data_IF_482997782247
#
_entry.id   IF_482997782247
#
_cell.length_a   1.000
_cell.length_b   1.000
_cell.length_c   1.000
_cell.angle_alpha   90.00
_cell.angle_beta   90.00
_cell.angle_gamma   90.00
#
_symmetry.space_group_name_H-M   'P 1'
#
loop_
_entity.id
_entity.type
_entity.pdbx_description
1 polymer ?
#
# COMPACT_ATOMS: atom_id res chain seq x y z
N UNK A 1 6.47 -10.33 12.59
CA UNK A 1 6.42 -9.07 12.26
C UNK A 1 6.40 -7.70 12.86
N UNK A 2 7.75 -6.99 12.52
CA UNK A 2 8.29 -6.01 12.96
C UNK A 2 6.65 -5.13 13.21
N UNK A 3 5.65 -4.83 12.07
CA UNK A 3 4.64 -3.69 12.24
C UNK A 3 3.81 -4.90 11.66
N UNK A 4 2.16 -5.18 12.71
CA UNK A 4 1.06 -5.59 11.46
C UNK A 4 0.14 -5.15 11.02
N UNK A 5 -0.23 -5.72 9.75
CA UNK A 5 -1.14 -5.37 8.88
C UNK A 5 -2.45 -4.74 9.40
N UNK A 6 -3.06 -5.17 10.69
CA UNK A 6 -3.82 -4.34 11.39
C UNK A 6 -3.82 -2.75 11.96
N UNK A 7 -2.41 -2.27 11.21
CA UNK A 7 -2.47 -0.89 11.43
C UNK A 7 -3.38 -0.10 10.38
N UNK A 8 -2.42 -0.76 9.62
CA UNK A 8 -3.25 -0.10 7.74
C UNK A 8 -4.83 -0.33 7.89
N UNK A 9 -5.64 -1.36 8.22
CA UNK A 9 -6.81 -1.28 8.38
C UNK A 9 -7.46 -0.28 9.54
N UNK A 10 -7.25 -0.43 10.33
CA UNK A 10 -7.61 0.62 11.75
C UNK A 10 -7.72 2.32 11.17
N UNK A 11 -6.23 2.39 10.16
CA UNK A 11 -6.19 3.75 9.61
C UNK A 11 -7.86 3.75 8.53
N UNK A 12 -7.72 3.14 7.65
CA UNK A 12 -8.59 2.53 6.59
C UNK A 12 -10.17 3.32 6.92
N UNK A 13 -10.66 2.17 7.93
CA UNK A 13 -11.44 2.44 8.69
C UNK A 13 -12.17 3.74 8.90
N UNK A 14 -10.77 4.26 9.78
CA UNK A 14 -11.18 5.87 10.23
C UNK A 14 -10.97 6.93 9.52
N UNK A 15 -10.34 6.78 7.92
CA UNK A 15 -10.59 7.69 7.18
C UNK A 15 -11.93 7.37 6.37
N UNK A 16 -12.14 6.06 6.72
CA UNK A 16 -13.48 6.03 5.88
C UNK A 16 -14.77 6.26 6.88
N UNK A 17 -14.60 6.47 7.87
CA UNK A 17 -15.59 7.09 8.96
C UNK A 17 -15.90 8.46 8.59
N UNK A 18 -14.95 9.00 8.15
CA UNK A 18 -14.56 10.25 8.05
C UNK A 18 -15.09 10.92 6.88
N UNK A 19 -15.51 9.83 5.90
CA UNK A 19 -15.43 10.01 4.65
C UNK A 19 -14.36 11.12 4.00
N UNK A 20 -12.91 10.58 4.57
CA UNK A 20 -11.92 11.20 3.50
C UNK A 20 -12.16 10.88 2.05
N UNK A 21 -11.63 10.78 1.19
CA UNK A 21 -11.13 9.74 0.37
C UNK A 21 -10.19 9.04 0.55
N UNK A 22 -9.75 7.76 0.45
CA UNK A 22 -8.80 7.19 -0.02
C UNK A 22 -8.73 5.52 -0.56
N UNK A 23 -7.45 5.25 -0.69
CA UNK A 23 -7.03 4.31 -1.51
C UNK A 23 -5.83 3.05 -0.34
N UNK A 24 -6.36 2.08 -0.51
CA UNK A 24 -5.36 1.29 -0.24
C UNK A 24 -4.85 -0.57 -0.10
N UNK A 25 -3.98 -1.14 -0.29
CA UNK A 25 -3.67 -1.84 -0.83
C UNK A 25 -2.67 -3.02 -0.22
N UNK A 26 -3.58 -3.80 0.43
CA UNK A 26 -2.76 -5.05 0.91
C UNK A 26 -2.63 -6.05 0.20
N UNK A 27 -0.95 -6.29 -0.07
CA UNK A 27 -0.57 -7.89 -0.39
C UNK A 27 -0.26 -8.95 0.23
N UNK A 28 -0.67 -10.18 -0.34
CA UNK A 28 0.02 -11.56 0.95
C UNK A 28 1.08 -11.28 1.51
N UNK A 29 1.94 -10.84 0.43
CA UNK A 29 3.23 -11.28 1.14
C UNK A 29 4.35 -10.44 0.94
N UNK A 30 5.21 -10.16 1.52
CA UNK A 30 6.27 -9.34 1.86
C UNK A 30 7.04 -8.55 3.17
N UNK A 31 8.19 -8.61 2.85
CA UNK A 31 9.08 -8.48 4.32
C UNK A 31 8.73 -6.98 4.72
N UNK A 32 8.88 -6.92 6.32
CA UNK A 32 9.25 -5.45 6.24
C UNK A 32 9.84 -4.64 5.72
N UNK A 33 9.53 -3.06 5.42
CA UNK A 33 11.05 -1.95 4.89
C UNK A 33 10.97 -2.75 2.92
N UNK A 34 10.01 -2.91 2.55
CA UNK A 34 10.22 -3.37 1.01
C UNK A 34 11.02 -2.29 0.10
N UNK A 35 10.50 -0.84 0.75
CA UNK A 35 10.61 0.64 -0.38
C UNK A 35 10.60 0.34 -1.50
N UNK A 36 11.19 0.93 -2.46
CA UNK A 36 10.77 0.48 -4.15
C UNK A 36 10.70 -0.94 -4.42
N UNK A 37 10.41 -1.93 -3.79
CA UNK A 37 11.07 -3.09 -3.91
C UNK A 37 12.21 -3.32 -5.09
N UNK A 38 13.10 -4.22 -4.65
CA UNK A 38 14.53 -4.78 -5.38
C UNK A 38 13.91 -5.72 -6.31
N UNK A 39 14.97 -6.04 -7.29
CA UNK A 39 14.81 -6.53 -8.56
C UNK A 39 14.62 -7.88 -7.88
N UNK A 40 15.28 -8.17 -7.02
CA UNK A 40 15.33 -9.54 -6.26
C UNK A 40 14.11 -10.18 -5.30
N UNK A 41 13.49 -8.60 -4.93
CA UNK A 41 11.86 -8.82 -4.18
C UNK A 41 11.22 -9.17 -5.54
N UNK A 42 11.38 -8.64 -6.42
CA UNK A 42 10.19 -8.76 -7.38
C UNK A 42 9.50 -9.75 -8.06
N UNK A 43 10.31 -11.13 -7.77
CA UNK A 43 10.20 -12.22 -8.17
C UNK A 43 9.07 -13.21 -7.06
N UNK A 44 9.26 -12.09 -5.55
CA UNK A 44 8.88 -13.13 -4.48
C UNK A 44 7.24 -12.24 -3.84
N UNK A 45 6.84 -11.13 -4.79
CA UNK A 45 5.27 -10.99 -4.62
C UNK A 45 5.09 -10.17 -5.93
N UNK A 46 3.96 -9.45 -5.32
CA UNK A 46 2.69 -8.77 -6.16
C UNK A 46 3.27 -6.92 -6.03
N UNK A 47 3.89 -6.92 -4.67
CA UNK A 47 3.79 -5.98 -3.80
C UNK A 47 4.82 -4.54 -4.59
N UNK A 48 5.42 -4.93 -5.88
CA UNK A 48 5.68 -4.16 -7.10
C UNK A 48 4.92 -3.19 -7.48
N UNK A 49 3.58 -3.53 -7.53
CA UNK A 49 2.50 -2.77 -8.41
C UNK A 49 2.11 -1.83 -6.97
N UNK A 50 2.47 -1.76 -5.62
CA UNK A 50 2.20 -0.52 -4.95
C UNK A 50 2.60 1.02 -5.71
N UNK A 51 3.86 0.79 -6.42
CA UNK A 51 4.52 2.04 -7.23
C UNK A 51 3.22 3.00 -8.38
N UNK A 52 2.83 1.91 -9.30
CA UNK A 52 1.84 2.30 -10.53
C UNK A 52 0.42 2.71 -10.17
N UNK A 53 0.14 1.80 -9.02
CA UNK A 53 -1.29 2.09 -7.98
C UNK A 53 -1.19 3.52 -7.48
N UNK A 54 -0.27 3.83 -6.39
CA UNK A 54 -0.19 5.17 -6.09
C UNK A 54 -0.20 6.19 -7.15
N UNK A 55 0.75 5.87 -8.24
CA UNK A 55 0.72 7.16 -9.50
C UNK A 55 -0.13 7.59 -9.89
N UNK A 56 -1.23 6.24 -10.32
CA UNK A 56 -2.84 6.47 -10.99
C UNK A 56 -3.51 7.07 -9.88
N UNK A 57 -3.27 6.73 -8.37
CA UNK A 57 -4.27 7.72 -7.68
C UNK A 57 -3.84 9.15 -7.17
N UNK A 58 -2.43 9.59 -7.36
CA UNK A 58 -2.14 10.95 -7.84
C UNK A 58 -2.58 11.70 -8.55
N UNK A 59 -2.56 10.93 -9.73
CA UNK A 59 -2.88 11.65 -11.07
C UNK A 59 -5.08 11.55 -10.96
N UNK A 60 -5.65 10.80 -10.52
CA UNK A 60 -6.67 11.01 -10.27
C UNK A 60 -7.18 12.00 -8.70
N UNK A 61 -6.26 12.35 -8.56
CA UNK A 61 -6.45 13.49 -7.56
C UNK A 61 -6.02 15.06 -8.18
N UNK A 62 -5.33 14.97 -9.18
CA UNK A 62 -4.61 16.45 -9.86
C UNK A 62 -3.38 16.73 -9.88
N UNK A 63 -2.73 15.76 -8.62
CA UNK A 63 -1.40 16.08 -8.74
C UNK A 63 -0.34 16.16 -9.62
#
# INVERSE_FOLDING_TARGET
PVVPVENSYHMAIGLQQAQIPHEVHVFPHGPHGLGLVSIADRRQGSAEQWRPLAERWLRELGF
#
